data_IF_572384146095
#
_entry.id   IF_572384146095
#
_cell.length_a   1.000
_cell.length_b   1.000
_cell.length_c   1.000
_cell.angle_alpha   90.00
_cell.angle_beta   90.00
_cell.angle_gamma   90.00
#
_symmetry.space_group_name_H-M   'P 1'
#
loop_
_entity.id
_entity.type
_entity.pdbx_description
1 polymer ?
#
# COMPACT_ATOMS: atom_id res chain seq x y z
N UNK A 1 -6.02 -1.10 -17.88
CA UNK A 1 -5.18 -1.12 -16.66
C UNK A 1 -4.72 -2.67 -16.39
N UNK A 2 -3.90 -3.19 -16.10
CA UNK A 2 -3.14 -4.26 -15.76
C UNK A 2 -3.77 -4.99 -14.68
N UNK A 3 -3.63 -6.15 -14.16
CA UNK A 3 -3.95 -6.85 -12.64
C UNK A 3 -3.09 -8.11 -12.44
N UNK A 4 -2.69 -8.06 -11.19
CA UNK A 4 -1.38 -9.41 -11.08
C UNK A 4 -2.42 -9.75 -10.35
N UNK A 5 -2.43 -11.45 -10.79
CA UNK A 5 -3.66 -12.11 -10.08
C UNK A 5 -2.53 -13.16 -9.71
N UNK A 6 -2.52 -13.01 -8.31
CA UNK A 6 -2.47 -14.10 -7.06
C UNK A 6 -3.17 -15.30 -6.70
N UNK A 7 -2.14 -16.51 -7.02
CA UNK A 7 -2.76 -18.15 -7.31
C UNK A 7 -2.05 -18.53 -5.96
N UNK A 8 -1.08 -18.65 -4.98
CA UNK A 8 -0.60 -19.18 -4.26
C UNK A 8 0.64 -18.20 -3.27
N UNK A 9 0.58 -18.47 -1.83
CA UNK A 9 1.39 -17.90 -0.76
C UNK A 9 2.48 -18.80 -0.22
N UNK A 10 3.26 -18.34 0.06
CA UNK A 10 4.11 -19.27 0.97
C UNK A 10 5.08 -18.55 1.53
N UNK A 11 4.88 -18.53 3.12
CA UNK A 11 6.27 -17.77 4.08
C UNK A 11 6.93 -19.34 4.24
N UNK A 12 8.24 -19.03 3.79
CA UNK A 12 9.70 -20.04 4.10
C UNK A 12 10.37 -19.03 5.74
N UNK A 13 10.92 -19.95 6.45
CA UNK A 13 11.87 -19.61 7.32
C UNK A 13 12.59 -20.24 8.23
N UNK A 14 13.85 -19.54 8.13
CA UNK A 14 14.86 -20.26 9.12
C UNK A 14 15.78 -19.64 9.92
N UNK A 15 16.53 -20.16 10.84
CA UNK A 15 17.65 -19.03 11.72
C UNK A 15 18.77 -19.00 11.42
N UNK A 16 19.23 -17.45 11.33
CA UNK A 16 20.44 -16.91 11.05
C UNK A 16 21.57 -17.63 11.58
N UNK A 17 22.69 -17.73 11.42
CA UNK A 17 23.69 -18.06 12.49
C UNK A 17 23.84 -17.58 13.37
N UNK A 18 23.60 -15.91 13.87
CA UNK A 18 23.28 -15.38 15.33
C UNK A 18 22.21 -15.33 15.88
N UNK A 19 21.02 -16.69 15.03
CA UNK A 19 19.91 -17.10 15.90
C UNK A 19 18.46 -16.48 15.14
N UNK A 20 18.88 -15.35 14.43
CA UNK A 20 17.35 -14.59 14.49
C UNK A 20 16.57 -15.57 13.30
N UNK A 21 15.27 -15.46 13.99
CA UNK A 21 13.96 -15.86 12.96
C UNK A 21 13.97 -15.06 11.86
N UNK A 22 13.89 -15.71 10.97
CA UNK A 22 13.96 -14.40 9.55
C UNK A 22 12.84 -15.55 8.40
N UNK A 23 12.41 -14.85 7.72
CA UNK A 23 11.64 -15.00 6.79
C UNK A 23 12.07 -14.38 5.27
N UNK A 24 11.27 -15.93 4.32
CA UNK A 24 11.28 -14.89 2.77
C UNK A 24 9.69 -15.48 2.95
N UNK A 25 9.18 -14.44 1.72
CA UNK A 25 7.73 -14.61 1.43
C UNK A 25 7.58 -14.66 0.06
N UNK A 26 7.39 -16.01 -0.75
CA UNK A 26 7.01 -16.32 -1.81
C UNK A 26 5.47 -15.88 -2.21
N UNK A 27 5.44 -15.29 -3.32
CA UNK A 27 4.07 -15.19 -3.54
C UNK A 27 3.89 -16.16 -5.64
N UNK A 28 2.84 -16.84 -6.08
CA UNK A 28 2.82 -17.48 -7.08
C UNK A 28 1.99 -16.14 -7.83
N UNK A 29 2.13 -15.22 -9.13
CA UNK A 29 1.28 -14.96 -9.76
C UNK A 29 1.64 -14.79 -11.03
N UNK A 30 0.48 -14.50 -11.88
CA UNK A 30 0.71 -14.25 -13.19
C UNK A 30 -0.06 -12.45 -13.59
N UNK A 31 0.39 -12.05 -14.37
CA UNK A 31 -0.50 -10.63 -14.77
C UNK A 31 -1.49 -11.15 -16.18
N UNK A 32 -3.07 -10.68 -15.54
CA UNK A 32 -4.12 -10.85 -16.35
C UNK A 32 -4.27 -10.76 -17.62
N UNK A 33 -3.47 -9.94 -17.78
CA UNK A 33 -3.53 -9.61 -19.51
C UNK A 33 -2.55 -10.30 -20.33
N UNK A 34 -1.98 -11.20 -19.75
CA UNK A 34 -0.70 -11.59 -20.66
C UNK A 34 -0.78 -12.88 -20.61
N UNK A 35 -1.38 -13.61 -22.08
CA UNK A 35 -2.05 -15.19 -22.13
C UNK A 35 -0.61 -15.71 -23.04
N UNK A 36 -0.42 -17.25 -22.90
CA UNK A 36 -1.73 -17.64 -21.76
C UNK A 36 -1.22 -17.69 -20.30
N UNK A 37 -2.11 -17.89 -19.21
CA UNK A 37 -1.61 -17.57 -17.97
C UNK A 37 -0.82 -18.71 -17.31
N UNK A 38 0.66 -17.96 -17.48
CA UNK A 38 1.35 -19.25 -16.26
C UNK A 38 2.32 -18.42 -15.11
N UNK A 39 1.43 -19.28 -14.25
CA UNK A 39 1.32 -18.49 -12.99
C UNK A 39 2.92 -19.21 -12.43
N UNK A 40 4.07 -17.92 -11.66
CA UNK A 40 5.32 -18.37 -11.44
C UNK A 40 5.41 -17.73 -9.93
N UNK A 41 5.98 -18.32 -9.03
CA UNK A 41 6.79 -18.07 -7.86
C UNK A 41 7.65 -16.89 -7.77
N UNK A 42 7.50 -16.25 -7.07
CA UNK A 42 8.48 -15.08 -7.14
C UNK A 42 8.79 -14.30 -5.61
N UNK A 43 9.88 -14.13 -5.21
CA UNK A 43 10.20 -13.65 -3.63
C UNK A 43 10.04 -12.22 -3.83
N UNK A 44 9.17 -11.36 -3.05
CA UNK A 44 8.57 -10.10 -2.69
C UNK A 44 9.09 -9.58 -1.39
N UNK A 45 9.29 -10.55 -0.31
CA UNK A 45 9.79 -10.25 0.96
C UNK A 45 11.06 -11.27 1.52
N UNK A 46 11.88 -10.36 2.42
CA UNK A 46 12.66 -10.90 3.21
C UNK A 46 13.20 -10.07 4.52
N UNK A 47 13.11 -10.68 5.80
CA UNK A 47 13.34 -10.26 7.03
C UNK A 47 12.81 -10.65 8.03
N UNK A 48 12.87 -10.42 9.06
CA UNK A 48 12.05 -10.47 10.39
C UNK A 48 10.43 -10.32 10.14
N UNK A 49 9.51 -11.22 10.74
CA UNK A 49 7.81 -11.26 10.92
C UNK A 49 7.62 -10.14 10.34
N UNK A 50 7.90 -8.90 11.44
CA UNK A 50 7.31 -7.83 11.33
C UNK A 50 7.75 -7.00 10.03
N UNK A 51 8.89 -6.61 9.07
CA UNK A 51 9.51 -6.18 8.39
C UNK A 51 8.44 -7.03 7.26
N UNK A 52 8.30 -8.25 7.16
CA UNK A 52 7.95 -9.24 5.98
C UNK A 52 6.07 -8.80 5.92
N UNK A 53 5.76 -8.71 7.05
CA UNK A 53 4.68 -8.40 7.33
C UNK A 53 4.33 -6.89 6.86
N UNK A 54 4.97 -5.55 7.18
CA UNK A 54 4.88 -4.23 6.61
C UNK A 54 4.55 -4.78 5.27
N UNK A 55 5.81 -5.50 4.17
CA UNK A 55 5.57 -6.08 3.15
C UNK A 55 4.49 -6.08 2.33
N UNK A 56 3.92 -7.60 3.38
CA UNK A 56 2.33 -7.86 2.76
C UNK A 56 1.04 -6.43 3.49
N UNK A 57 1.37 -5.79 4.18
CA UNK A 57 0.74 -4.72 3.98
C UNK A 57 0.44 -3.46 2.86
N UNK A 58 1.83 -3.49 2.01
CA UNK A 58 2.25 -2.63 0.61
C UNK A 58 1.03 -3.62 -0.98
N UNK A 59 1.59 -4.90 -0.67
CA UNK A 59 0.62 -5.99 -1.51
C UNK A 59 -0.76 -5.51 -1.08
N UNK A 60 -1.26 -5.32 0.02
CA UNK A 60 -2.73 -5.34 0.27
C UNK A 60 -3.42 -4.03 0.16
N UNK A 61 -2.10 -3.04 0.06
CA UNK A 61 -3.04 -1.51 -0.72
C UNK A 61 -3.21 -2.16 -1.93
N UNK A 62 -2.62 -2.65 -2.87
CA UNK A 62 -2.98 -3.11 -4.15
C UNK A 62 -4.05 -3.77 -4.30
N UNK A 63 -4.61 -4.04 -3.62
CA UNK A 63 -5.91 -5.21 -4.21
C UNK A 63 -7.54 -3.54 -3.34
N UNK A 64 -6.82 -2.69 -2.35
CA UNK A 64 -8.08 -1.86 -2.62
C UNK A 64 -8.32 -0.95 -4.05
N UNK A 65 -7.21 -0.63 -4.90
CA UNK A 65 -7.92 -0.65 -6.25
C UNK A 65 -8.23 -1.63 -7.35
N UNK A 66 -7.95 -3.31 -7.07
CA UNK A 66 -8.24 -3.95 -7.89
C UNK A 66 -7.44 -4.61 -8.68
N UNK A 67 -6.10 -3.70 -8.20
CA UNK A 67 -4.58 -4.08 -8.93
C UNK A 67 -3.94 -5.80 -8.82
N UNK A 68 -4.49 -5.62 -7.52
CA UNK A 68 -4.28 -7.34 -7.14
C UNK A 68 -5.81 -7.93 -6.96
N UNK A 69 -5.68 -8.70 -7.55
CA UNK A 69 -6.77 -10.22 -7.56
C UNK A 69 -6.34 -11.26 -7.37
N UNK A 70 -7.71 -12.56 -7.53
CA UNK A 70 -7.36 -13.65 -7.27
C UNK A 70 -7.75 -14.03 -8.80
N UNK A 71 -7.64 -15.47 -9.09
CA UNK A 71 -8.54 -15.99 -10.24
C UNK A 71 -9.66 -16.16 -10.13
N UNK A 72 -9.94 -15.41 -8.86
CA UNK A 72 -11.93 -15.08 -9.08
C UNK A 72 -12.37 -13.61 -9.02
N UNK A 73 -11.61 -13.15 -9.14
CA UNK A 73 -11.84 -11.48 -8.73
C UNK A 73 -11.42 -11.07 -7.60
N UNK A 74 -11.52 -10.05 -7.30
CA UNK A 74 -11.27 -8.97 -6.71
C UNK A 74 -10.93 -9.66 -4.99
N UNK A 75 -9.81 -9.41 -4.08
CA UNK A 75 -9.47 -9.76 -2.98
C UNK A 75 -9.93 -8.29 -2.01
N UNK A 76 -10.57 -8.84 -1.15
CA UNK A 76 -10.40 -7.62 0.25
C UNK A 76 -8.86 -7.54 0.72
N UNK A 77 -8.60 -5.97 1.09
CA UNK A 77 -7.55 -5.89 1.75
C UNK A 77 -7.16 -7.00 3.14
N UNK A 78 -7.94 -6.76 3.83
CA UNK A 78 -7.93 -7.50 5.10
C UNK A 78 -7.83 -9.12 4.87
N UNK A 79 -8.16 -9.91 3.85
CA UNK A 79 -8.18 -11.03 3.40
C UNK A 79 -6.58 -11.10 2.87
N UNK A 80 -6.41 -10.62 2.29
CA UNK A 80 -5.01 -10.78 1.99
C UNK A 80 -4.19 -10.60 3.08
N UNK A 81 -4.41 -10.01 3.91
CA UNK A 81 -3.55 -9.56 5.09
C UNK A 81 -3.55 -10.73 6.00
N UNK A 82 -4.74 -11.40 6.26
CA UNK A 82 -4.93 -12.12 6.88
C UNK A 82 -4.63 -13.87 6.30
N UNK A 83 -4.63 -13.86 5.07
CA UNK A 83 -3.70 -14.78 4.36
C UNK A 83 -2.45 -14.84 4.64
N UNK A 84 -1.33 -13.66 4.95
CA UNK A 84 0.31 -13.38 4.84
C UNK A 84 -0.23 -13.91 6.73
N UNK A 85 -0.84 -13.64 7.49
CA UNK A 85 -0.39 -13.94 9.03
C UNK A 85 -0.92 -15.55 8.88
N UNK A 86 -1.67 -16.22 8.61
CA UNK A 86 -2.04 -17.70 8.33
C UNK A 86 -0.41 -18.31 7.89
N UNK A 87 -0.02 -17.76 6.45
CA UNK A 87 1.20 -18.49 6.34
C UNK A 87 3.03 -18.48 7.19
N UNK A 88 2.59 -16.82 7.87
CA UNK A 88 3.85 -16.85 8.68
C UNK A 88 3.87 -17.30 10.13
N UNK A 89 2.04 -18.05 10.61
CA UNK A 89 2.02 -18.60 11.62
C UNK A 89 2.72 -20.16 11.73
N UNK A 90 2.65 -20.74 10.04
CA UNK A 90 2.92 -21.98 9.86
C UNK A 90 3.88 -22.26 8.52
N UNK A 91 5.20 -21.16 8.69
CA UNK A 91 6.02 -21.40 8.09
C UNK A 91 6.87 -22.50 7.55
N UNK A 92 7.40 -22.96 6.48
CA UNK A 92 8.30 -24.06 6.19
C UNK A 92 9.74 -23.57 6.48
N UNK A 93 10.52 -24.80 6.32
CA UNK A 93 11.83 -24.23 6.09
C UNK A 93 12.39 -23.86 4.77
N UNK A 94 13.09 -23.02 4.70
CA UNK A 94 14.17 -22.30 4.10
C UNK A 94 15.21 -22.72 3.77
N UNK A 95 15.54 -23.60 2.92
CA UNK A 95 17.22 -24.24 2.66
C UNK A 95 18.41 -23.06 2.86
N UNK A 96 19.46 -23.53 3.16
CA UNK A 96 20.17 -22.69 3.10
C UNK A 96 20.90 -22.58 0.97
N UNK A 97 20.84 -21.53 0.90
CA UNK A 97 21.67 -21.10 -0.57
C UNK A 97 22.69 -20.51 -0.55
N UNK A 98 23.22 -21.05 -1.59
CA UNK A 98 24.44 -20.61 -2.26
C UNK A 98 24.42 -19.43 -3.34
N UNK A 99 24.42 -17.88 -2.96
CA UNK A 99 24.07 -16.74 -3.65
C UNK A 99 25.81 -16.14 -4.63
N UNK A 100 25.93 -16.06 -5.58
CA UNK A 100 26.68 -15.48 -6.54
C UNK A 100 26.50 -13.75 -6.63
N UNK A 101 27.00 -13.08 -5.57
CA UNK A 101 26.71 -11.99 -5.77
C UNK A 101 27.88 -11.02 -6.68
N UNK A 102 27.28 -10.69 -7.64
CA UNK A 102 28.18 -9.80 -9.21
C UNK A 102 27.14 -8.80 -9.69
N UNK A 103 27.85 -7.71 -10.27
CA UNK A 103 26.99 -6.99 -10.83
C UNK A 103 26.67 -6.82 -12.50
N UNK A 104 25.96 -7.20 -12.94
CA UNK A 104 26.10 -7.54 -14.06
C UNK A 104 24.70 -6.70 -15.59
N UNK A 105 24.62 -6.92 -16.01
CA UNK A 105 23.96 -6.24 -17.21
C UNK A 105 22.42 -6.72 -17.31
N UNK A 106 22.21 -7.63 -16.76
CA UNK A 106 20.88 -8.55 -17.03
C UNK A 106 19.45 -8.10 -16.25
N UNK A 107 18.51 -8.65 -16.58
CA UNK A 107 17.27 -8.28 -16.14
C UNK A 107 16.96 -9.62 -14.85
N UNK A 108 18.07 -10.98 -15.01
CA UNK A 108 18.45 -11.84 -13.87
C UNK A 108 19.22 -11.65 -13.04
N UNK A 109 19.87 -10.89 -13.05
CA UNK A 109 21.14 -10.41 -12.32
C UNK A 109 21.07 -10.33 -10.83
N UNK A 110 21.96 -10.70 -9.79
CA UNK A 110 22.09 -11.02 -8.61
C UNK A 110 21.89 -9.41 -8.09
N UNK A 111 22.96 -8.40 -8.85
CA UNK A 111 22.94 -7.48 -8.42
C UNK A 111 22.78 -6.78 -9.99
N UNK A 112 21.51 -5.46 -9.91
CA UNK A 112 21.51 -5.03 -11.29
C UNK A 112 23.25 -3.62 -11.21
N UNK A 113 23.89 -3.80 -12.70
CA UNK A 113 25.18 -2.78 -12.82
C UNK A 113 24.16 -1.52 -12.29
N UNK A 114 22.72 -1.05 -12.96
CA UNK A 114 22.39 0.29 -12.57
C UNK A 114 22.78 0.66 -11.05
N UNK A 115 22.41 -0.16 -10.34
CA UNK A 115 22.33 0.22 -8.94
C UNK A 115 24.05 -0.29 -7.85
N UNK A 116 24.96 0.06 -8.67
CA UNK A 116 26.25 0.09 -8.03
C UNK A 116 26.46 0.79 -6.83
N UNK A 117 26.05 2.12 -7.67
CA UNK A 117 26.28 3.44 -6.80
C UNK A 117 25.47 3.39 -5.30
N UNK A 118 24.66 2.92 -5.65
CA UNK A 118 23.31 2.62 -4.16
C UNK A 118 23.48 1.82 -3.23
N UNK A 119 23.72 0.27 -3.59
CA UNK A 119 24.54 -0.65 -3.04
C UNK A 119 25.90 -0.26 -2.35
N UNK A 120 26.71 0.37 -3.01
CA UNK A 120 27.91 0.35 -2.71
C UNK A 120 27.71 1.61 -1.07
N UNK A 121 26.97 2.70 -1.13
CA UNK A 121 26.50 3.73 -0.45
C UNK A 121 26.02 3.21 0.93
N UNK A 122 25.05 2.05 0.47
CA UNK A 122 24.59 1.23 1.59
C UNK A 122 25.77 0.05 2.79
N UNK A 123 26.52 -0.66 1.80
CA UNK A 123 27.56 -1.26 2.24
C UNK A 123 28.74 -0.43 3.08
N UNK A 124 29.07 0.95 2.60
CA UNK A 124 30.16 1.60 3.19
C UNK A 124 29.24 1.67 4.51
N UNK A 125 28.65 2.36 4.37
CA UNK A 125 27.40 2.98 5.81
C UNK A 125 26.99 2.00 6.56
N UNK A 126 27.27 0.89 6.60
CA UNK A 126 26.98 -0.59 7.20
C UNK A 126 28.09 -1.11 7.63
N UNK A 127 29.46 -1.04 7.17
CA UNK A 127 30.36 -1.17 7.53
C UNK A 127 31.05 -2.52 6.30
N UNK A 128 30.22 -2.55 5.32
CA UNK A 128 30.67 -3.88 4.22
C UNK A 128 31.46 -3.72 3.13
N UNK A 129 31.99 -2.50 3.25
CA UNK A 129 33.35 -2.13 2.22
C UNK A 129 33.94 -3.14 1.49
N UNK A 130 34.68 -3.86 2.22
CA UNK A 130 35.63 -4.94 1.60
C UNK A 130 34.52 -6.26 0.54
N UNK A 131 33.34 -6.43 1.19
CA UNK A 131 32.42 -7.04 0.53
C UNK A 131 32.42 -6.23 -0.71
N UNK A 132 31.74 -5.04 -0.84
CA UNK A 132 31.85 -4.44 -2.52
C UNK A 132 32.43 -4.54 -3.04
N UNK A 133 34.09 -4.91 -2.55
CA UNK A 133 35.33 -4.57 -3.18
C UNK A 133 35.19 -5.57 -3.86
N UNK A 134 35.00 -6.88 -3.41
CA UNK A 134 35.32 -7.99 -3.63
C UNK A 134 34.00 -8.78 -4.77
N UNK A 135 33.34 -7.89 -4.70
CA UNK A 135 31.48 -8.05 -5.37
C UNK A 135 32.14 -7.65 -6.68
N UNK A 136 32.50 -6.41 -6.90
CA UNK A 136 33.11 -5.61 -7.93
C UNK A 136 34.35 -6.59 -8.84
N UNK A 137 35.23 -6.97 -8.06
CA UNK A 137 36.71 -7.31 -8.91
C UNK A 137 36.25 -8.99 -9.31
N UNK A 138 35.72 -10.06 -8.44
CA UNK A 138 35.56 -11.11 -8.71
C UNK A 138 34.06 -12.07 -8.68
N UNK A 139 33.04 -11.20 -7.76
CA UNK A 139 32.08 -11.57 -7.48
C UNK A 139 31.91 -12.28 -5.89
N UNK A 140 30.91 -12.18 -5.15
CA UNK A 140 31.17 -12.96 -3.75
C UNK A 140 30.14 -13.72 -3.21
N UNK A 141 31.06 -15.05 -3.24
CA UNK A 141 30.14 -16.16 -3.06
C UNK A 141 29.61 -16.34 -1.47
N UNK A 142 28.23 -16.35 -1.28
CA UNK A 142 27.63 -15.96 0.30
C UNK A 142 26.45 -17.30 0.50
N UNK A 143 26.50 -17.25 1.49
CA UNK A 143 25.29 -18.61 1.73
C UNK A 143 23.95 -17.47 2.76
N UNK A 144 23.25 -18.03 2.48
CA UNK A 144 21.78 -17.46 3.28
C UNK A 144 21.85 -17.35 4.75
N UNK A 145 22.58 -18.62 5.03
CA UNK A 145 23.09 -18.63 7.00
C UNK A 145 23.84 -17.88 7.00
N UNK A 146 24.74 -18.31 6.51
CA UNK A 146 26.30 -17.78 7.04
C UNK A 146 26.68 -15.79 6.82
N UNK A 147 25.94 -15.23 5.75
CA UNK A 147 25.95 -13.81 5.45
C UNK A 147 24.33 -13.64 5.35
N UNK A 148 24.06 -13.94 6.43
CA UNK A 148 22.62 -12.97 6.54
C UNK A 148 22.91 -11.25 6.73
N UNK A 149 23.15 -10.55 7.39
CA UNK A 149 23.23 -9.71 7.62
C UNK A 149 23.53 -8.78 6.10
N UNK A 150 24.93 -9.16 5.17
CA UNK A 150 24.63 -8.90 4.16
C UNK A 150 23.68 -8.62 3.60
N UNK A 151 22.88 -9.91 2.88
CA UNK A 151 21.88 -10.16 2.62
C UNK A 151 20.59 -9.57 2.56
N UNK A 152 20.79 -9.34 3.81
CA UNK A 152 19.13 -8.47 4.30
C UNK A 152 19.80 -6.97 3.75
N UNK A 153 20.79 -5.96 4.25
CA UNK A 153 20.73 -5.02 3.67
C UNK A 153 20.88 -4.97 1.98
N UNK A 154 21.13 -5.97 1.45
CA UNK A 154 20.98 -5.63 0.06
C UNK A 154 19.36 -6.29 -0.59
N UNK A 155 18.75 -7.25 0.33
CA UNK A 155 17.03 -7.91 -0.17
C UNK A 155 16.51 -7.75 0.66
N UNK A 156 16.97 -7.20 1.65
CA UNK A 156 15.80 -7.38 2.92
C UNK A 156 14.74 -6.41 2.46
N UNK A 157 13.34 -6.13 3.46
CA UNK A 157 12.62 -5.16 2.90
C UNK A 157 12.66 -3.91 2.48
N UNK A 158 13.64 -3.51 3.18
CA UNK A 158 14.49 -2.15 3.64
C UNK A 158 15.57 -1.89 2.91
N UNK A 159 15.75 -3.01 1.38
CA UNK A 159 17.07 -3.53 0.84
C UNK A 159 16.86 -2.02 0.18
N UNK A 160 17.43 -1.90 -0.98
CA UNK A 160 16.77 -1.68 -2.91
C UNK A 160 17.16 -2.51 -3.77
N UNK A 161 17.51 -3.87 -3.55
CA UNK A 161 16.99 -4.51 -4.45
C UNK A 161 16.06 -5.43 -4.01
N UNK A 162 15.31 -5.82 -5.16
CA UNK A 162 14.04 -7.21 -5.07
C UNK A 162 14.50 -8.68 -5.06
N UNK A 163 14.13 -8.98 -3.57
CA UNK A 163 14.27 -10.59 -3.10
C UNK A 163 14.26 -11.68 -4.06
N UNK A 164 13.52 -11.49 -4.90
CA UNK A 164 13.65 -12.45 -6.10
C UNK A 164 14.82 -12.62 -6.91
N UNK A 165 15.26 -11.63 -6.73
CA UNK A 165 16.85 -12.26 -7.64
C UNK A 165 17.52 -12.81 -7.00
N UNK A 166 17.46 -12.78 -5.42
CA UNK A 166 18.41 -13.54 -4.93
C UNK A 166 17.40 -15.24 -4.28
N UNK A 167 16.51 -15.44 -4.33
CA UNK A 167 15.68 -16.40 -3.67
C UNK A 167 14.73 -16.80 -4.78
N UNK A 168 14.44 -18.40 -5.07
CA UNK A 168 13.28 -19.04 -5.62
C UNK A 168 12.78 -19.89 -4.87
N UNK A 169 11.63 -19.88 -4.86
CA UNK A 169 11.09 -20.99 -4.34
C UNK A 169 10.96 -22.31 -4.33
N UNK A 170 12.06 -22.62 -5.44
CA UNK A 170 12.28 -24.01 -5.68
C UNK A 170 13.73 -24.37 -4.39
N UNK A 171 14.01 -23.54 -3.73
CA UNK A 171 14.67 -24.02 -2.67
C UNK A 171 13.99 -23.88 -0.65
N UNK A 172 12.99 -23.98 -1.26
CA UNK A 172 11.67 -24.25 0.11
C UNK A 172 11.52 -25.91 0.05
N UNK A 173 11.55 -25.70 1.14
CA UNK A 173 11.47 -27.43 1.82
C UNK A 173 9.90 -27.32 2.26
N UNK A 174 9.54 -28.70 2.72
CA UNK A 174 8.11 -28.94 3.34
C UNK A 174 8.39 -29.10 4.67
N UNK A 175 9.36 -29.41 5.29
CA UNK A 175 9.37 -29.00 6.75
C UNK A 175 8.59 -27.77 7.32
N UNK A 176 7.95 -28.02 8.34
CA UNK A 176 7.58 -26.97 9.39
C UNK A 176 8.39 -26.75 10.25
N UNK A 177 8.71 -25.13 10.51
CA UNK A 177 9.23 -24.44 11.38
C UNK A 177 8.49 -24.27 12.22
N UNK A 178 9.14 -24.49 13.37
CA UNK A 178 8.55 -23.87 15.09
C UNK A 178 8.65 -22.87 15.44
N UNK A 179 7.94 -21.50 15.44
CA UNK A 179 7.81 -20.42 15.45
C UNK A 179 6.20 -19.57 16.35
N UNK A 180 6.72 -18.70 17.08
CA UNK A 180 5.95 -18.62 18.00
C UNK A 180 4.76 -17.86 17.24
N UNK A 181 3.12 -19.06 17.15
CA UNK A 181 1.98 -18.40 16.68
C UNK A 181 1.30 -16.91 17.41
N UNK A 182 1.41 -15.55 16.20
CA UNK A 182 0.64 -14.94 16.45
C UNK A 182 -0.73 -14.83 16.23
N UNK A 183 -1.88 -15.10 17.10
CA UNK A 183 -2.68 -14.69 17.54
C UNK A 183 -3.68 -13.45 17.43
N UNK A 184 -4.89 -13.50 16.55
CA UNK A 184 -5.90 -11.87 16.70
C UNK A 184 -6.31 -12.05 18.09
N UNK A 185 -5.85 -10.98 18.51
CA UNK A 185 -6.66 -10.34 19.61
C UNK A 185 -8.35 -9.61 19.42
N UNK A 186 -9.18 -9.45 20.20
CA UNK A 186 -10.34 -8.77 19.54
C UNK A 186 -10.10 -7.65 19.88
N UNK A 187 -10.59 -6.57 18.76
CA UNK A 187 -10.71 -5.17 18.80
C UNK A 187 -11.94 -4.74 19.55
N UNK A 188 -11.86 -3.90 20.60
CA UNK A 188 -13.07 -3.52 20.75
C UNK A 188 -13.03 -1.85 19.80
N UNK A 189 -14.86 -1.75 19.90
CA UNK A 189 -15.52 -1.13 18.94
C UNK A 189 -15.26 0.47 19.30
N UNK A 190 -14.89 0.93 20.61
CA UNK A 190 -14.36 2.36 21.03
C UNK A 190 -12.55 2.64 20.54
N UNK A 191 -12.19 1.40 19.53
CA UNK A 191 -10.67 1.43 19.50
C UNK A 191 -10.74 1.45 17.95
N UNK A 192 -11.65 1.28 16.96
CA UNK A 192 -12.52 1.11 15.83
C UNK A 192 -12.03 2.91 15.35
N UNK A 193 -11.41 3.39 14.14
CA UNK A 193 -11.37 4.41 13.18
C UNK A 193 -12.91 5.01 13.18
N UNK A 194 -12.45 6.26 13.45
CA UNK A 194 -13.46 6.90 13.11
C UNK A 194 -13.68 7.91 11.61
N UNK A 195 -13.69 8.09 11.09
CA UNK A 195 -13.35 8.31 9.73
C UNK A 195 -14.64 9.42 9.74
N UNK A 196 -13.67 11.00 9.30
CA UNK A 196 -14.51 11.78 8.84
C UNK A 196 -14.09 12.22 7.73
N UNK A 197 -15.54 11.73 6.65
CA UNK A 197 -15.07 11.84 5.20
C UNK A 197 -16.39 12.79 4.39
N UNK A 198 -16.25 13.38 3.53
CA UNK A 198 -17.38 13.62 2.49
C UNK A 198 -16.93 13.54 0.91
N UNK A 199 -18.33 12.80 0.40
CA UNK A 199 -18.09 12.83 -1.23
C UNK A 199 -18.09 14.14 -2.13
N UNK A 200 -16.70 14.01 -2.66
CA UNK A 200 -16.87 15.32 -3.97
C UNK A 200 -17.62 15.01 -4.87
N UNK A 201 -17.41 13.27 -5.59
CA UNK A 201 -18.12 12.82 -6.68
C UNK A 201 -18.12 11.49 -6.49
N UNK A 202 -18.61 10.75 -7.70
CA UNK A 202 -19.14 9.03 -6.78
C UNK A 202 -17.31 8.96 -6.54
N UNK A 203 -16.27 8.90 -6.97
CA UNK A 203 -15.56 8.25 -7.20
C UNK A 203 -14.90 8.50 -5.91
N UNK A 204 -14.34 10.36 -5.71
CA UNK A 204 -13.46 11.22 -4.55
C UNK A 204 -14.27 11.35 -3.58
N UNK A 205 -13.02 11.17 -2.38
CA UNK A 205 -13.87 11.48 -1.15
C UNK A 205 -12.57 12.84 -0.82
N UNK A 206 -13.04 13.62 -0.08
CA UNK A 206 -12.39 14.42 0.90
C UNK A 206 -12.82 14.03 2.50
N UNK A 207 -10.93 13.55 3.00
CA UNK A 207 -10.98 12.98 4.10
C UNK A 207 -10.23 13.94 4.96
N UNK A 208 -10.43 13.80 6.16
CA UNK A 208 -9.71 14.50 7.22
C UNK A 208 -8.76 13.49 8.03
N UNK A 209 -7.58 14.49 8.40
CA UNK A 209 -6.48 13.87 9.39
C UNK A 209 -6.13 14.63 10.39
N UNK A 210 -6.33 14.08 11.43
CA UNK A 210 -6.47 15.41 12.49
C UNK A 210 -8.04 16.28 12.62
N UNK A 211 -7.75 17.36 12.61
CA UNK A 211 -8.50 18.67 11.98
C UNK A 211 -8.26 19.09 10.70
N UNK A 212 -7.48 18.55 10.17
CA UNK A 212 -7.10 19.01 8.58
C UNK A 212 -8.28 18.29 7.37
N UNK A 213 -8.49 18.89 6.69
CA UNK A 213 -9.14 18.46 5.51
C UNK A 213 -8.09 17.90 4.54
N UNK A 214 -7.68 16.80 4.34
CA UNK A 214 -6.32 16.24 2.83
C UNK A 214 -7.50 16.73 1.84
N UNK A 215 -6.28 16.80 0.53
CA UNK A 215 -6.91 16.93 -1.04
C UNK A 215 -8.18 15.85 -1.25
N UNK A 216 -8.40 16.00 -2.54
CA UNK A 216 -9.72 14.83 -2.98
C UNK A 216 -8.73 13.67 -3.08
N UNK A 217 -9.41 13.00 -3.23
CA UNK A 217 -8.73 11.06 -3.07
C UNK A 217 -9.80 10.48 -3.30
N UNK A 218 -8.97 9.66 -4.35
CA UNK A 218 -10.21 8.40 -5.04
C UNK A 218 -10.50 7.56 -3.92
N UNK A 219 -11.63 6.69 -3.57
CA UNK A 219 -11.73 6.07 -2.11
C UNK A 219 -10.89 5.11 -2.37
N UNK A 220 -10.66 4.54 -2.63
CA UNK A 220 -9.76 3.43 -2.87
C UNK A 220 -8.25 3.76 -2.73
N UNK A 221 -7.99 4.87 -3.11
CA UNK A 221 -6.30 5.38 -2.43
C UNK A 221 -6.36 6.05 -1.41
N UNK A 222 -7.35 6.82 -0.37
CA UNK A 222 -7.45 6.69 0.34
C UNK A 222 -7.97 5.60 1.41
N UNK A 223 -8.51 4.26 1.05
CA UNK A 223 -8.43 3.16 1.72
C UNK A 223 -6.81 2.52 2.00
N UNK A 224 -5.88 2.48 0.75
CA UNK A 224 -5.04 2.30 0.25
C UNK A 224 -3.90 3.04 1.75
N UNK A 225 -4.03 4.18 1.68
CA UNK A 225 -3.20 4.99 2.83
C UNK A 225 -3.83 4.95 3.95
N UNK A 226 -4.67 4.55 4.41
CA UNK A 226 -4.87 3.90 6.03
C UNK A 226 -4.65 2.60 6.19
N UNK A 227 -4.71 1.56 5.29
CA UNK A 227 -4.35 0.27 5.38
C UNK A 227 -2.84 0.64 5.20
N UNK A 228 -1.75 0.92 4.64
CA UNK A 228 -0.30 1.10 4.91
C UNK A 228 0.46 2.07 6.17
N UNK A 229 -0.42 2.76 6.38
CA UNK A 229 -0.94 3.92 7.76
C UNK A 229 -0.76 3.46 9.12
N UNK A 230 -1.94 4.13 9.18
CA UNK A 230 -2.09 3.95 10.66
C UNK A 230 -3.18 2.78 10.82
N UNK A 231 -3.31 1.95 10.08
CA UNK A 231 -3.88 0.22 10.17
C UNK A 231 -2.75 -0.70 10.62
N UNK A 232 -1.79 -0.67 9.84
CA UNK A 232 -0.50 -1.00 9.92
C UNK A 232 0.60 -1.44 11.13
N UNK A 233 0.68 -0.19 11.75
CA UNK A 233 1.50 0.29 12.82
C UNK A 233 0.26 -0.29 13.69
N UNK A 234 -0.88 -0.09 13.75
CA UNK A 234 -1.84 -0.64 14.61
C UNK A 234 -1.63 -2.23 14.61
N UNK A 235 -1.76 -2.66 13.79
CA UNK A 235 -1.94 -4.29 13.69
C UNK A 235 -0.63 -5.21 14.06
N UNK A 236 0.76 -4.15 13.90
CA UNK A 236 2.00 -4.92 14.60
C UNK A 236 1.96 -4.59 16.18
N UNK A 237 0.79 -3.89 17.01
CA UNK A 237 0.66 -4.07 18.45
C UNK A 237 -0.08 -4.65 18.55
N UNK A 238 -1.30 -4.49 17.71
CA UNK A 238 -2.77 -5.24 18.38
C UNK A 238 -2.62 -6.44 17.13
N UNK A 239 -2.66 -7.40 17.01
CA UNK A 239 -2.98 -8.65 15.91
C UNK A 239 -4.20 -8.78 15.79
N UNK A 240 -4.84 -8.34 14.13
CA UNK A 240 -6.43 -8.43 14.79
C UNK A 240 -7.14 -7.32 14.44
N UNK A 241 -6.34 -6.28 14.69
CA UNK A 241 -6.90 -4.90 14.34
C UNK A 241 -7.26 -4.19 12.87
N UNK A 242 -6.59 -5.25 11.93
CA UNK A 242 -6.52 -4.73 10.45
C UNK A 242 -7.87 -5.45 9.92
N UNK A 243 -8.15 -6.75 10.40
CA UNK A 243 -9.08 -7.65 10.16
C UNK A 243 -10.63 -6.57 10.51
N UNK A 244 -10.62 -5.80 11.51
CA UNK A 244 -11.94 -5.26 12.15
C UNK A 244 -11.99 -3.67 11.62
N UNK A 245 -10.43 -3.29 11.52
CA UNK A 245 -10.60 -1.65 10.83
C UNK A 245 -11.06 -1.34 9.57
N UNK A 246 -10.14 -2.17 8.86
CA UNK A 246 -10.43 -1.99 6.93
C UNK A 246 -11.78 -2.22 6.33
N UNK A 247 -12.57 -2.91 7.07
CA UNK A 247 -14.09 -3.15 6.33
C UNK A 247 -15.06 -1.76 6.67
N UNK A 248 -14.76 -1.02 7.92
CA UNK A 248 -15.01 0.62 8.59
C UNK A 248 -14.88 1.51 8.12
N UNK A 249 -13.54 1.33 7.44
CA UNK A 249 -12.81 2.79 7.06
C UNK A 249 -13.37 2.57 5.30
N UNK A 250 -13.38 0.94 4.74
CA UNK A 250 -13.51 1.08 3.56
C UNK A 250 -15.46 1.24 3.67
N UNK A 251 -16.09 0.79 4.19
CA UNK A 251 -17.47 1.38 4.32
C UNK A 251 -18.22 2.60 4.36
N UNK A 252 -17.31 3.35 5.24
CA UNK A 252 -17.44 4.62 5.45
C UNK A 252 -17.00 5.28 4.57
N UNK A 253 -15.98 5.58 3.19
CA UNK A 253 -15.37 5.72 2.46
C UNK A 253 -17.20 5.68 1.36
N UNK A 254 -17.15 4.46 1.60
CA UNK A 254 -18.48 4.05 0.28
C UNK A 254 -19.67 4.75 0.89
N UNK A 255 -19.92 5.18 1.64
CA UNK A 255 -21.51 5.60 1.79
C UNK A 255 -20.94 7.05 2.77
N UNK A 256 -19.98 7.75 2.08
CA UNK A 256 -19.64 9.00 1.88
C UNK A 256 -21.14 9.77 1.64
N UNK A 257 -21.13 10.80 2.81
CA UNK A 257 -22.61 11.87 2.15
C UNK A 257 -21.82 13.14 1.51
N UNK A 258 -22.81 13.78 0.61
CA UNK A 258 -22.04 14.59 0.14
C UNK A 258 -21.53 15.74 0.53
N UNK A 259 -20.79 16.92 -0.11
CA UNK A 259 -20.12 18.04 0.57
C UNK A 259 -21.74 18.88 0.99
N UNK A 260 -21.28 19.77 2.25
CA UNK A 260 -22.20 20.52 2.84
C UNK A 260 -22.61 21.51 2.12
N UNK A 261 -23.81 22.30 1.66
CA UNK A 261 -23.82 23.30 0.31
C UNK A 261 -22.99 24.62 1.08
N UNK A 262 -22.31 25.20 2.07
CA UNK A 262 -21.88 26.20 2.50
C UNK A 262 -20.17 25.75 2.36
N UNK A 263 -19.81 24.39 2.08
CA UNK A 263 -18.74 24.62 1.76
C UNK A 263 -17.85 25.45 0.67
N UNK A 264 -16.92 25.88 1.24
CA UNK A 264 -16.17 26.79 0.37
C UNK A 264 -14.69 26.37 0.40
N UNK A 265 -13.86 26.80 -1.35
CA UNK A 265 -12.73 26.15 -1.65
C UNK A 265 -11.98 27.29 -1.97
N UNK A 266 -10.76 27.35 -1.68
CA UNK A 266 -9.72 28.17 -1.48
C UNK A 266 -8.92 27.69 -2.67
N UNK A 267 -8.74 28.62 -3.83
CA UNK A 267 -7.41 27.90 -4.67
C UNK A 267 -6.18 29.18 -4.33
N UNK A 268 -4.86 28.52 -4.19
CA UNK A 268 -3.70 29.04 -4.87
C UNK A 268 -2.76 29.07 -5.71
N UNK A 269 -3.11 29.90 -6.75
CA UNK A 269 -2.28 29.44 -8.08
C UNK A 269 -0.35 29.71 -7.65
N UNK A 270 0.13 30.45 -6.32
CA UNK A 270 1.24 30.36 -5.97
C UNK A 270 1.94 29.57 -5.15
N UNK A 271 0.64 28.12 -4.95
CA UNK A 271 1.24 27.41 -4.44
C UNK A 271 1.66 26.23 -5.20
N UNK A 272 1.41 26.53 -6.55
CA UNK A 272 1.65 25.21 -8.21
C UNK A 272 3.24 25.65 -7.39
N UNK A 273 3.84 24.22 -7.73
CA UNK A 273 4.81 24.48 -8.55
C UNK A 273 5.04 23.69 -9.93
N UNK A 274 4.25 23.37 -10.38
CA UNK A 274 4.35 22.84 -11.63
C UNK A 274 3.29 23.59 -13.13
N UNK A 275 3.74 23.56 -14.29
CA UNK A 275 3.01 24.50 -15.12
C UNK A 275 1.53 23.51 -15.35
N UNK A 276 1.26 22.46 -15.03
CA UNK A 276 -0.30 21.30 -15.41
C UNK A 276 -0.75 22.04 -14.24
N UNK A 277 -0.36 21.92 -12.81
CA UNK A 277 -1.30 22.92 -11.48
C UNK A 277 -1.91 24.06 -11.96
N UNK A 278 -0.95 24.91 -12.72
CA UNK A 278 -1.20 26.18 -13.38
C UNK A 278 -2.19 26.49 -14.04
N UNK A 279 -2.19 25.52 -15.39
CA UNK A 279 -3.29 25.95 -16.08
C UNK A 279 -4.77 25.12 -15.69
N UNK A 280 -4.49 23.90 -14.68
CA UNK A 280 -6.09 23.46 -14.12
C UNK A 280 -6.67 24.29 -13.22
N UNK A 281 -5.90 25.43 -12.66
CA UNK A 281 -6.59 26.26 -11.97
C UNK A 281 -7.07 27.55 -12.99
N UNK A 282 -6.37 27.91 -13.86
CA UNK A 282 -6.74 28.55 -14.75
C UNK A 282 -7.85 28.26 -15.68
N UNK A 283 -8.21 27.06 -15.82
CA UNK A 283 -9.54 25.81 -16.27
C UNK A 283 -10.34 26.09 -15.40
N UNK A 284 -10.38 26.01 -13.89
CA UNK A 284 -11.41 26.21 -13.26
C UNK A 284 -11.56 27.68 -12.91
N UNK A 285 -10.86 28.16 -13.00
CA UNK A 285 -11.61 30.02 -12.68
C UNK A 285 -12.39 30.16 -14.03
N UNK A 286 -11.93 29.77 -15.72
CA UNK A 286 -12.95 29.69 -16.65
C UNK A 286 -14.26 29.08 -16.35
N UNK A 287 -14.03 27.50 -16.11
CA UNK A 287 -15.42 26.89 -15.67
C UNK A 287 -15.74 27.36 -14.67
N UNK A 288 -15.62 28.09 -13.37
CA UNK A 288 -16.15 29.22 -12.52
C UNK A 288 -17.30 30.37 -13.21
N UNK A 289 -16.55 30.86 -14.54
CA UNK A 289 -16.18 32.00 -14.88
C UNK A 289 -16.16 33.26 -14.33
N UNK A 290 -14.90 33.23 -13.35
CA UNK A 290 -14.60 34.27 -12.70
C UNK A 290 -13.15 35.05 -13.71
N UNK A 291 -13.02 33.98 -14.12
CA UNK A 291 -11.80 34.95 -15.76
C UNK A 291 -12.51 34.28 -17.27
N UNK A 292 -11.71 35.85 -18.34
CA UNK A 292 -12.14 34.96 -19.47
C UNK A 292 -11.29 34.14 -20.10
N UNK A 293 -11.69 33.59 -21.39
CA UNK A 293 -11.24 32.77 -22.18
C UNK A 293 -9.73 32.77 -21.85
N UNK A 294 -8.85 34.17 -22.33
CA UNK A 294 -7.27 34.64 -22.69
C UNK A 294 -6.42 35.00 -21.45
N UNK A 295 -7.28 34.83 -20.09
CA UNK A 295 -7.14 35.30 -18.81
C UNK A 295 -6.59 34.33 -17.97
N UNK A 296 -5.45 34.57 -17.38
CA UNK A 296 -4.78 33.52 -15.95
C UNK A 296 -5.97 34.10 -14.92
N UNK A 297 -5.81 32.79 -13.97
CA UNK A 297 -6.77 33.35 -12.66
C UNK A 297 -5.88 34.18 -11.88
N UNK A 298 -6.43 34.98 -10.78
CA UNK A 298 -5.83 35.35 -9.48
C UNK A 298 -4.91 34.37 -8.96
N UNK A 299 -3.88 35.32 -8.18
CA UNK A 299 -3.16 34.59 -7.37
C UNK A 299 -3.61 33.41 -5.83
N UNK A 300 -5.03 34.14 -6.06
CA UNK A 300 -6.29 33.29 -4.60
C UNK A 300 -7.34 33.58 -5.28
N UNK A 301 -8.13 32.40 -5.27
CA UNK A 301 -9.98 33.07 -5.19
C UNK A 301 -10.61 31.95 -4.60
N UNK A 302 -11.61 32.21 -3.69
CA UNK A 302 -12.42 31.29 -3.02
C UNK A 302 -13.82 31.31 -3.88
N UNK A 303 -14.28 30.01 -3.96
CA UNK A 303 -15.68 29.83 -4.58
C UNK A 303 -16.17 29.28 -3.23
N UNK A 304 -17.64 28.71 -3.67
CA UNK A 304 -18.28 27.72 -3.31
C UNK A 304 -18.70 26.42 -3.75
N UNK A 305 -18.34 25.57 -3.46
CA UNK A 305 -18.94 24.22 -3.96
C UNK A 305 -19.98 24.02 -4.35
N UNK A 306 -21.03 24.35 -4.36
CA UNK A 306 -22.15 24.56 -4.83
C UNK A 306 -22.23 25.44 -6.40
N UNK A 307 -21.14 26.43 -6.23
CA UNK A 307 -21.13 27.01 -7.62
C UNK A 307 -20.69 26.23 -8.67
N UNK A 308 -20.08 24.84 -8.42
CA UNK A 308 -19.79 24.03 -9.92
C UNK A 308 -21.49 23.16 -10.13
N UNK A 309 -21.76 24.21 -11.24
CA UNK A 309 -22.87 23.43 -11.92
C UNK A 309 -23.03 23.44 -12.82
N UNK A 310 -24.28 23.00 -14.15
CA UNK A 310 -24.33 22.31 -15.61
C UNK A 310 -23.65 21.43 -15.87
N UNK A 311 -23.88 21.04 -16.86
CA UNK A 311 -23.27 19.58 -17.95
C UNK A 311 -21.87 19.43 -17.06
N UNK A 312 -21.14 20.18 -17.34
CA UNK A 312 -19.76 19.91 -16.87
C UNK A 312 -19.25 19.93 -15.58
N UNK A 313 -20.79 19.95 -14.70
CA UNK A 313 -20.46 19.92 -13.14
C UNK A 313 -19.38 18.57 -12.85
N UNK A 314 -19.61 17.47 -12.97
CA UNK A 314 -19.07 16.09 -12.63
C UNK A 314 -17.64 16.60 -13.02
N UNK A 315 -17.21 16.99 -14.18
CA UNK A 315 -15.94 16.84 -14.80
C UNK A 315 -15.32 18.23 -13.97
N UNK A 316 -15.55 19.35 -13.66
CA UNK A 316 -15.03 20.03 -12.53
C UNK A 316 -14.83 19.25 -11.78
N UNK A 317 -15.66 18.93 -10.71
CA UNK A 317 -15.85 18.04 -9.43
C UNK A 317 -14.69 17.00 -9.21
N UNK A 318 -14.60 16.22 -10.19
CA UNK A 318 -13.43 15.17 -10.80
C UNK A 318 -12.12 16.21 -10.59
N UNK A 319 -12.00 17.36 -11.25
CA UNK A 319 -10.58 17.91 -11.37
C UNK A 319 -10.07 18.33 -9.85
N UNK A 320 -11.59 19.04 -9.85
CA UNK A 320 -11.33 20.18 -8.12
C UNK A 320 -10.74 18.59 -7.00
N UNK A 321 -11.41 17.65 -7.14
CA UNK A 321 -10.59 16.26 -6.03
C UNK A 321 -9.41 16.12 -6.78
N UNK A 322 -9.41 16.30 -7.82
CA UNK A 322 -7.40 15.51 -7.98
C UNK A 322 -6.49 16.79 -8.00
N UNK A 323 -6.70 17.95 -7.82
CA UNK A 323 -5.94 19.21 -7.64
C UNK A 323 -5.27 19.07 -6.36
N UNK A 324 -3.85 18.60 -5.88
CA UNK A 324 -3.44 18.05 -4.89
C UNK A 324 -2.65 19.84 -4.20
N UNK A 325 -1.99 19.82 -3.21
CA UNK A 325 -1.32 21.18 -2.95
C UNK A 325 -1.48 22.28 -2.42
N UNK A 326 -2.81 22.69 -3.81
CA UNK A 326 -3.13 23.99 -4.14
C UNK A 326 -4.43 24.21 -3.59
N UNK A 327 -5.44 23.46 -3.37
CA UNK A 327 -6.61 23.82 -2.69
C UNK A 327 -6.76 23.87 -0.94
N UNK A 328 -7.33 24.40 -0.32
CA UNK A 328 -7.61 24.17 0.99
C UNK A 328 -9.42 24.63 0.63
N UNK A 329 -9.40 23.55 1.48
CA UNK A 329 -11.20 23.11 2.01
C UNK A 329 -11.94 23.82 3.02
N UNK A 330 -12.69 24.55 3.31
CA UNK A 330 -13.29 25.29 4.39
C UNK A 330 -14.57 24.43 4.28
N UNK A 331 -15.04 23.51 5.18
CA UNK A 331 -16.34 22.53 5.32
C UNK A 331 -17.00 23.43 6.60
N UNK A 332 -18.41 23.65 6.15
CA UNK A 332 -18.79 24.56 7.68
C UNK A 332 -19.08 23.80 8.91
N UNK A 333 -19.51 21.96 8.85
CA UNK A 333 -20.04 21.52 9.11
C UNK A 333 -19.09 20.42 9.34
N UNK A 334 -18.45 19.64 10.64
CA UNK A 334 -18.38 18.11 10.38
C UNK A 334 -19.28 16.98 10.61
N UNK A 335 -18.66 15.89 9.46
CA UNK A 335 -19.61 15.06 9.26
C UNK A 335 -19.59 13.89 10.72
N UNK A 336 -20.64 13.71 10.62
CA UNK A 336 -21.10 12.83 11.82
C UNK A 336 -20.13 11.44 11.44
N UNK A 337 -19.05 11.28 12.35
CA UNK A 337 -17.81 10.57 12.63
C UNK A 337 -19.09 8.97 12.24
N UNK A 338 -19.04 8.37 11.36
CA UNK A 338 -19.86 6.89 11.46
C UNK A 338 -18.96 5.99 12.00
N UNK A 339 -19.54 6.28 13.26
CA UNK A 339 -19.55 5.03 13.85
C UNK A 339 -19.81 3.67 13.54
N UNK A 340 -19.31 2.58 14.30
CA UNK A 340 -19.48 1.13 13.95
C UNK A 340 -21.11 0.57 14.39
N UNK A 341 -22.16 0.53 13.74
CA UNK A 341 -23.13 -0.16 13.98
C UNK A 341 -23.09 -1.52 13.61
N UNK A 342 -23.51 -1.95 15.25
CA UNK A 342 -23.20 -3.59 14.94
C UNK A 342 -24.49 -4.00 13.64
N UNK A 343 -24.33 -4.53 12.99
CA UNK A 343 -25.08 -5.49 12.59
C UNK A 343 -25.99 -6.24 13.32
N UNK A 344 -27.25 -5.75 13.39
CA UNK A 344 -28.50 -6.56 14.47
C UNK A 344 -28.60 -7.82 14.07
N UNK A 345 -28.78 -8.30 14.70
CA UNK A 345 -29.00 -10.01 14.90
C UNK A 345 -29.96 -10.70 13.92
N UNK A 346 -29.54 -11.34 13.15
CA UNK A 346 -30.57 -12.48 12.42
C UNK A 346 -30.42 -13.57 13.58
N UNK A 347 -31.46 -13.24 14.46
CA UNK A 347 -32.03 -14.32 15.20
C UNK A 347 -33.43 -15.15 14.03
N UNK A 348 -32.80 -16.27 13.38
CA UNK A 348 -33.78 -17.41 12.95
C UNK A 348 -33.63 -18.07 14.60
N UNK A 349 -35.12 -17.91 14.86
CA UNK A 349 -35.48 -18.88 15.52
C UNK A 349 -35.93 -20.22 14.83
N UNK A 350 -35.46 -21.20 14.95
CA UNK A 350 -35.40 -22.69 14.29
C UNK A 350 -37.10 -22.99 15.63
N UNK A 351 -37.90 -22.70 14.85
CA UNK A 351 -38.88 -23.95 16.10
C UNK A 351 -39.44 -25.05 15.01
N UNK A 352 -38.71 -26.61 15.74
CA UNK A 352 -38.67 -27.38 15.73
C UNK A 352 -40.50 -27.89 16.09
N UNK A 353 -41.08 -28.01 15.18
CA UNK A 353 -42.01 -29.29 15.43
C UNK A 353 -42.38 -30.39 14.05
#
# INVERSE_FOLDING_TARGET
>A
MGATVTTGKCAAAFRSSEGDLLYILFERHYEKNCYPHTPKWSAFAFGTRNEVLRRAFVGASDCCGGMLQSPRGEIKPENYIESWKQELNRPVQMSDVVLKLKFEDSWQATLPARAKEDVRTTLEKSGFLAQFDAIVHDGLRVTLYGDTALLRLLYGVDGGISPWRAFSHHNVGTLPVDVPATRNVAVKDADLPAVRCFAIDSNVRLVAEGDKWLDGQWAYSALARFVTGPVLERELAHPGYAKAAIPVVREALNNAVPLPEGTRITARRTACTEDYQRRALDDLARDLRLIGESEQAPDEFTFAFSDIEGEDADRVRYRVGSMREVLTWHVPEEPAAVAAQPDSEAQGELAFA
#
